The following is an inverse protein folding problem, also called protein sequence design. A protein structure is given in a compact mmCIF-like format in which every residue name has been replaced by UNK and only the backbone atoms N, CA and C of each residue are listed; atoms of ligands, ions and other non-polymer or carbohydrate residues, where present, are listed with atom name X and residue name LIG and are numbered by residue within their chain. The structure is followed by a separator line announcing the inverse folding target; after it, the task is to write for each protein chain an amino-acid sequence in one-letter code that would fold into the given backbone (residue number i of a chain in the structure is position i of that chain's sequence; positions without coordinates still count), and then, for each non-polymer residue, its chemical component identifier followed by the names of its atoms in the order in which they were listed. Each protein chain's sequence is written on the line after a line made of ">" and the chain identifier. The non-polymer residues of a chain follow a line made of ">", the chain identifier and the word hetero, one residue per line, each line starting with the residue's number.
data_IF_392213524745
#
_entry.id   IF_392213524745
#
_cell.length_a   1.000
_cell.length_b   1.000
_cell.length_c   1.000
_cell.angle_alpha   90.00
_cell.angle_beta   90.00
_cell.angle_gamma   90.00
#
_symmetry.space_group_name_H-M   'P 1'
#
loop_
_entity.id
_entity.type
_entity.pdbx_description
1 polymer ?
#
# COMPACT_ATOMS: atom_id res chain seq x y z
N UNK A 1 -7.27 3.90 -9.04
CA UNK A 1 -6.69 2.86 -8.65
C UNK A 1 -6.12 1.95 -10.10
N UNK A 2 -4.68 2.11 -10.17
CA UNK A 2 -4.00 1.68 -11.64
C UNK A 2 -3.80 -0.13 -11.15
N UNK A 3 -3.14 -0.89 -11.91
CA UNK A 3 -2.66 -2.70 -11.91
C UNK A 3 -1.41 -2.32 -10.88
N UNK A 4 -1.01 -1.69 -11.10
CA UNK A 4 0.94 -1.34 -10.28
C UNK A 4 0.00 -0.72 -8.67
N UNK A 5 -0.75 -0.31 -8.32
CA UNK A 5 -1.23 0.02 -7.45
C UNK A 5 -1.78 -0.39 -6.60
N UNK A 6 -2.82 -1.58 -7.30
CA UNK A 6 -3.29 -2.45 -6.77
C UNK A 6 -2.59 -4.06 -6.66
N UNK A 7 -1.48 -4.40 -7.12
CA UNK A 7 -0.15 -5.07 -6.96
C UNK A 7 0.81 -4.66 -5.77
N UNK A 8 0.89 -3.27 -5.15
CA UNK A 8 1.65 -2.97 -4.06
C UNK A 8 0.88 -3.27 -3.14
N UNK A 9 -0.58 -2.69 -3.38
CA UNK A 9 -1.19 -3.29 -1.98
C UNK A 9 -1.38 -4.06 -1.63
N UNK A 10 -1.41 -5.41 -2.63
CA UNK A 10 -1.58 -6.81 -2.19
C UNK A 10 -0.56 -7.37 -1.77
N UNK A 11 1.24 -6.29 -2.10
CA UNK A 11 2.61 -6.94 -1.30
C UNK A 11 2.36 -6.21 -0.13
N UNK A 12 1.88 -5.05 0.38
CA UNK A 12 1.34 -4.76 1.63
C UNK A 12 0.87 -4.98 2.86
N UNK A 13 -0.60 -5.62 2.37
CA UNK A 13 -1.26 -7.10 2.76
C UNK A 13 -0.53 -8.10 3.24
N UNK A 14 0.20 -8.98 1.97
CA UNK A 14 0.89 -9.75 1.95
C UNK A 14 2.29 -10.01 2.76
N UNK A 15 2.90 -8.79 3.01
CA UNK A 15 3.86 -8.67 3.49
C UNK A 15 3.16 -8.47 5.33
N UNK A 16 2.37 -7.57 5.77
CA UNK A 16 1.97 -7.91 6.76
C UNK A 16 1.73 -8.88 7.51
N UNK A 17 0.79 -9.68 6.79
CA UNK A 17 0.38 -11.13 7.18
C UNK A 17 1.48 -12.09 7.47
N UNK A 18 2.92 -11.99 6.43
CA UNK A 18 3.68 -13.34 6.63
C UNK A 18 4.31 -12.20 7.82
N UNK A 19 4.38 -11.27 8.34
CA UNK A 19 5.24 -10.41 9.47
C UNK A 19 4.10 -10.71 10.73
N UNK A 20 3.19 -10.67 10.59
CA UNK A 20 2.25 -11.04 11.75
C UNK A 20 2.37 -12.50 11.93
N UNK A 21 2.17 -13.49 10.88
CA UNK A 21 2.31 -14.66 11.57
C UNK A 21 3.79 -15.00 12.26
N UNK A 22 5.18 -14.23 12.16
CA UNK A 22 5.64 -14.63 12.77
C UNK A 22 5.69 -13.97 13.99
N UNK A 23 5.53 -12.81 13.82
CA UNK A 23 5.81 -11.72 15.06
C UNK A 23 4.60 -12.11 16.35
N UNK A 24 3.54 -12.60 16.14
CA UNK A 24 2.27 -13.19 16.62
C UNK A 24 2.09 -12.07 17.49
N UNK A 25 1.32 -10.26 17.02
CA UNK A 25 1.48 -9.48 17.69
C UNK A 25 -0.31 -9.62 18.75
N UNK A 26 -0.15 -9.08 20.10
CA UNK A 26 -1.33 -9.73 20.55
C UNK A 26 -1.74 -8.05 21.04
N UNK A 27 -0.97 -7.03 21.38
CA UNK A 27 -1.67 -5.96 21.16
C UNK A 27 -2.11 -5.12 20.28
N UNK A 28 -2.54 -3.69 20.59
CA UNK A 28 -3.35 -2.91 19.32
C UNK A 28 -1.78 -2.42 19.38
N UNK A 29 -1.20 -1.93 20.41
CA UNK A 29 0.51 -1.24 19.45
C UNK A 29 1.59 -1.85 18.88
N UNK A 30 1.14 -3.62 18.94
CA UNK A 30 1.83 -4.39 18.59
C UNK A 30 2.00 -4.61 16.96
N UNK A 31 0.31 -4.56 16.86
CA UNK A 31 -0.70 -4.93 15.33
C UNK A 31 -0.11 -3.51 14.71
N UNK A 32 -0.20 -2.52 14.84
CA UNK A 32 0.09 -1.12 14.55
C UNK A 32 1.37 -0.90 14.30
N UNK A 33 2.31 -1.61 14.90
CA UNK A 33 3.98 -1.51 14.29
C UNK A 33 3.81 -2.37 13.28
N UNK A 34 3.28 -3.95 13.42
CA UNK A 34 3.69 -4.89 11.78
C UNK A 34 2.48 -4.11 11.05
N UNK A 35 1.09 -3.77 10.73
CA UNK A 35 1.03 -2.99 9.89
C UNK A 35 1.87 -1.95 9.18
N UNK A 36 2.41 -1.18 10.06
CA UNK A 36 3.68 0.10 9.45
C UNK A 36 4.79 -1.24 8.66
N UNK A 37 5.50 -2.06 9.43
CA UNK A 37 6.44 -3.14 8.83
C UNK A 37 6.46 -3.67 7.36
N UNK A 38 4.80 -4.24 7.42
CA UNK A 38 3.71 -4.55 6.09
C UNK A 38 3.91 -3.43 5.10
N UNK A 39 3.63 -2.22 5.55
CA UNK A 39 3.34 -0.55 4.79
C UNK A 39 4.63 -0.77 4.17
N UNK A 40 5.84 -0.64 5.20
CA UNK A 40 7.13 -0.13 4.70
C UNK A 40 7.67 -0.79 3.11
N UNK A 41 7.60 -2.33 3.71
CA UNK A 41 7.98 -3.33 1.79
C UNK A 41 7.30 -2.76 0.74
N UNK A 42 5.91 -2.35 0.96
CA UNK A 42 5.16 -1.76 -0.46
C UNK A 42 5.89 -0.40 -0.83
N UNK A 43 5.92 0.05 0.42
CA UNK A 43 6.55 1.80 0.33
C UNK A 43 8.20 1.96 -0.78
N UNK A 44 8.80 0.76 0.02
CA UNK A 44 10.11 0.63 -0.91
C UNK A 44 10.21 0.21 -1.99
N UNK A 45 9.20 -0.79 -2.16
CA UNK A 45 8.84 -1.71 -3.32
C UNK A 45 8.51 -0.24 -4.32
N UNK A 46 7.58 0.62 -3.91
CA UNK A 46 7.13 1.79 -4.89
C UNK A 46 8.05 2.74 -5.55
N UNK A 47 9.06 3.22 -4.13
CA UNK A 47 10.05 4.24 -4.53
C UNK A 47 11.34 3.81 -5.33
N UNK A 48 11.81 2.26 -5.21
CA UNK A 48 12.36 1.93 -5.96
C UNK A 48 11.97 1.87 -7.90
N UNK A 49 10.42 1.41 -7.18
CA UNK A 49 10.13 1.41 -9.48
C UNK A 49 9.77 3.10 -9.88
N UNK A 50 9.21 4.02 -9.15
CA UNK A 50 9.41 5.43 -9.48
C UNK A 50 10.53 5.91 -9.50
N UNK A 51 11.86 5.46 -8.78
CA UNK A 51 13.54 6.08 -8.97
C UNK A 51 13.52 5.24 -10.61
N UNK A 52 13.06 4.36 -11.02
CA UNK A 52 14.03 3.70 -11.82
C UNK A 52 12.98 4.28 -13.15
N UNK A 53 11.62 4.43 -13.22
CA UNK A 53 10.91 4.47 -14.43
C UNK A 53 10.84 6.11 -14.74
N UNK A 54 11.25 7.21 -13.47
CA UNK A 54 11.05 8.49 -13.71
C UNK A 54 9.34 8.83 -13.29
N UNK A 55 8.70 7.97 -13.28
CA UNK A 55 7.01 7.91 -13.64
C UNK A 55 6.16 7.81 -11.80
N UNK A 56 5.55 8.85 -11.55
CA UNK A 56 4.52 8.11 -10.42
C UNK A 56 4.13 7.31 -10.28
N UNK A 57 3.77 6.11 -9.38
CA UNK A 57 3.23 5.41 -9.72
C UNK A 57 1.77 5.05 -8.80
N UNK A 58 1.84 6.15 -7.85
CA UNK A 58 0.25 6.55 -7.47
C UNK A 58 -0.61 8.09 -8.11
N UNK A 59 -1.54 7.04 -8.70
CA UNK A 59 -2.72 8.22 -9.52
C UNK A 59 -3.40 9.49 -8.31
N UNK A 60 -3.66 10.15 -8.70
CA UNK A 60 -4.34 11.31 -8.34
C UNK A 60 -6.02 11.06 -8.47
N UNK A 61 -6.11 10.24 -8.85
CA UNK A 61 -7.65 9.51 -8.93
C UNK A 61 -7.99 9.03 -7.64
N UNK A 62 -9.26 9.53 -7.44
CA UNK A 62 -9.96 8.80 -5.82
C UNK A 62 -11.38 8.63 -6.11
N UNK A 63 -12.24 7.73 -5.43
CA UNK A 63 -13.67 7.40 -5.85
C UNK A 63 -14.53 8.50 -5.20
N UNK A 64 -14.41 9.13 -4.29
CA UNK A 64 -14.88 10.54 -4.55
C UNK A 64 -14.63 12.06 -5.76
N UNK A 65 -13.69 11.97 -6.64
CA UNK A 65 -13.73 12.29 -7.57
C UNK A 65 -14.18 12.29 -8.72
N UNK A 66 -14.29 10.46 -8.94
CA UNK A 66 -14.82 10.12 -9.67
C UNK A 66 -16.35 10.35 -9.91
N UNK A 67 -16.96 10.11 -8.65
CA UNK A 67 -17.74 10.43 -8.64
C UNK A 67 -18.90 11.79 -8.48
N UNK A 68 -17.48 12.23 -8.02
CA UNK A 68 -18.50 13.84 -8.25
C UNK A 68 -18.38 14.43 -9.83
N UNK A 69 -17.08 14.03 -10.34
CA UNK A 69 -17.46 14.17 -12.06
C UNK A 69 -18.73 13.27 -12.88
N UNK A 70 -19.60 12.56 -12.09
CA UNK A 70 -20.13 11.43 -12.67
C UNK A 70 -21.83 12.27 -12.47
N UNK A 71 -21.73 13.21 -11.82
CA UNK A 71 -22.94 14.01 -11.41
C UNK A 71 -23.10 15.11 -12.49
N UNK A 72 -22.18 15.74 -13.12
CA UNK A 72 -21.65 16.88 -14.14
C UNK A 72 -22.58 16.23 -15.43
#
# INVERSE_FOLDING_TARGET
>A
MTNTELILNMLAEASTKDISQVTQPETFEQNMTVAKQGGNVAKVAREELEARTGKKVVSSASAKKMLDKKKE
#
